data_IF_960683701913
#
_entry.id   IF_960683701913
#
_cell.length_a   1.000
_cell.length_b   1.000
_cell.length_c   1.000
_cell.angle_alpha   90.00
_cell.angle_beta   90.00
_cell.angle_gamma   90.00
#
_symmetry.space_group_name_H-M   'P 1'
#
loop_
_entity.id
_entity.type
_entity.pdbx_description
1 polymer ?
#
# COMPACT_ATOMS: atom_id res chain seq x y z
N UNK A 1 -0.65 25.76 12.03
CA UNK A 1 -0.52 24.88 13.53
C UNK A 1 -0.63 23.39 12.99
N UNK A 2 0.22 22.79 13.01
CA UNK A 2 0.52 21.43 12.65
C UNK A 2 -0.01 20.68 13.94
N UNK A 3 -1.43 19.93 13.88
CA UNK A 3 -1.86 18.92 14.61
C UNK A 3 -0.89 18.09 14.45
N UNK A 4 0.26 17.45 15.15
CA UNK A 4 0.75 16.40 15.11
C UNK A 4 -0.21 14.99 15.82
N UNK A 5 -0.11 14.19 14.27
CA UNK A 5 -0.91 12.68 14.39
C UNK A 5 -0.74 12.14 15.54
N UNK A 6 -0.62 12.41 16.70
CA UNK A 6 -0.32 11.33 17.58
C UNK A 6 -1.10 9.97 17.27
N UNK A 7 -0.28 8.70 16.43
CA UNK A 7 -0.86 7.67 16.94
C UNK A 7 0.17 6.74 18.23
N UNK A 8 -1.15 6.53 19.23
CA UNK A 8 -0.98 5.65 20.67
C UNK A 8 -0.54 4.25 20.12
N UNK A 9 0.49 3.52 20.41
CA UNK A 9 0.40 2.87 20.34
C UNK A 9 0.28 1.53 22.18
N UNK A 10 0.01 0.51 21.63
CA UNK A 10 -0.16 -0.62 22.74
C UNK A 10 0.64 -1.03 23.76
N UNK A 11 2.06 -0.13 23.32
CA UNK A 11 2.99 -0.36 23.87
C UNK A 11 3.56 0.18 24.75
N UNK A 12 3.41 -0.09 26.65
CA UNK A 12 3.62 0.78 27.35
C UNK A 12 4.95 1.45 27.22
N UNK A 13 5.55 2.38 27.40
CA UNK A 13 7.10 2.82 27.76
C UNK A 13 7.55 2.89 29.50
N UNK A 14 8.03 1.73 29.87
CA UNK A 14 8.42 1.38 31.26
C UNK A 14 8.83 2.18 32.31
N UNK A 15 9.56 3.48 31.48
CA UNK A 15 10.11 4.26 32.70
C UNK A 15 9.42 5.36 32.81
N UNK A 16 8.42 6.04 31.44
CA UNK A 16 7.19 7.28 32.00
C UNK A 16 6.24 7.12 32.08
N UNK A 17 5.77 4.82 32.15
CA UNK A 17 4.24 4.57 31.97
C UNK A 17 3.03 4.99 31.45
N UNK A 18 3.43 5.47 29.72
CA UNK A 18 3.01 6.28 29.34
C UNK A 18 3.25 5.81 27.92
N UNK A 19 1.74 5.78 27.14
CA UNK A 19 1.61 5.01 25.93
C UNK A 19 2.60 5.00 24.75
N UNK A 20 3.46 4.17 24.19
CA UNK A 20 4.50 4.78 23.58
C UNK A 20 4.50 5.37 21.97
N UNK A 21 4.93 6.73 21.90
CA UNK A 21 4.46 6.85 20.88
C UNK A 21 5.67 7.63 19.76
N UNK A 22 5.51 6.98 18.76
CA UNK A 22 6.24 7.04 17.70
C UNK A 22 6.78 8.84 17.68
N UNK A 23 8.01 9.16 16.84
CA UNK A 23 8.02 10.40 16.63
C UNK A 23 7.14 10.84 14.99
N UNK A 24 6.91 12.10 15.37
CA UNK A 24 6.11 12.85 13.66
C UNK A 24 6.87 12.42 12.97
N UNK A 25 8.39 12.40 12.70
CA UNK A 25 8.97 12.78 11.49
C UNK A 25 8.98 11.03 10.79
N UNK A 26 8.90 10.02 12.05
CA UNK A 26 9.05 8.45 11.40
C UNK A 26 7.53 8.37 11.14
N UNK A 27 6.58 8.66 11.58
CA UNK A 27 5.55 8.02 11.24
C UNK A 27 4.79 8.99 9.93
N UNK A 28 5.39 10.32 9.33
CA UNK A 28 5.58 11.17 8.15
C UNK A 28 6.35 10.26 7.16
N UNK A 29 7.10 9.77 7.56
CA UNK A 29 7.95 8.91 6.52
C UNK A 29 7.62 7.58 6.30
N UNK A 30 7.21 6.91 7.35
CA UNK A 30 6.06 6.07 6.96
C UNK A 30 4.73 5.71 6.35
N UNK A 31 4.51 6.94 6.08
CA UNK A 31 3.15 7.36 5.75
C UNK A 31 3.81 7.42 3.99
N UNK A 32 4.08 8.43 3.83
CA UNK A 32 4.87 8.76 2.38
C UNK A 32 5.49 7.55 2.00
N UNK A 33 5.85 6.47 2.40
CA UNK A 33 6.36 5.42 1.52
C UNK A 33 5.52 4.49 0.83
N UNK A 34 4.75 5.31 -0.06
CA UNK A 34 3.78 5.28 -0.50
C UNK A 34 4.04 4.04 -1.97
N UNK A 35 5.05 4.25 -2.68
CA UNK A 35 5.51 3.20 -3.51
C UNK A 35 5.89 1.81 -2.72
N UNK A 36 6.16 1.56 -2.25
CA UNK A 36 6.40 0.05 -1.48
C UNK A 36 5.29 -0.17 -0.89
N UNK A 37 4.44 0.85 -0.57
CA UNK A 37 2.89 0.05 -0.13
C UNK A 37 2.46 -0.31 -1.40
N UNK A 38 2.11 0.07 -2.73
CA UNK A 38 1.86 -0.16 -3.83
C UNK A 38 2.78 -1.53 -4.51
N UNK A 39 3.58 -1.65 -4.43
CA UNK A 39 4.24 -2.77 -4.24
C UNK A 39 3.49 -4.33 -3.65
N UNK A 40 3.69 -3.89 -2.86
CA UNK A 40 2.89 -4.96 -1.47
C UNK A 40 1.14 -5.29 -2.29
N UNK A 41 0.92 -4.18 -2.35
CA UNK A 41 -0.44 -4.51 -2.80
C UNK A 41 -0.24 -5.04 -4.33
N UNK A 42 0.26 -4.76 -5.16
CA UNK A 42 0.59 -5.46 -6.36
C UNK A 42 0.99 -6.85 -6.61
N UNK A 43 2.15 -6.93 -5.62
CA UNK A 43 2.37 -8.33 -4.88
C UNK A 43 1.19 -9.45 -4.40
N UNK A 44 -0.22 -8.73 -4.23
CA UNK A 44 -1.23 -9.61 -3.87
C UNK A 44 -2.20 -10.11 -5.19
N UNK A 45 -2.01 -9.10 -5.97
CA UNK A 45 -2.79 -9.41 -7.64
C UNK A 45 -1.99 -9.89 -8.77
N UNK A 46 -0.33 -9.89 -8.55
CA UNK A 46 0.02 -10.71 -9.25
C UNK A 46 -0.25 -12.21 -9.53
N UNK A 47 -0.93 -12.45 -11.05
CA UNK A 47 -1.42 -13.24 -11.51
C UNK A 47 -0.31 -14.23 -12.22
N UNK A 48 1.32 -13.78 -12.16
CA UNK A 48 2.27 -14.32 -12.21
C UNK A 48 3.40 -15.22 -11.18
N UNK A 49 2.96 -15.50 -10.31
CA UNK A 49 3.28 -16.45 -9.21
C UNK A 49 3.94 -17.71 -9.77
N UNK A 50 2.33 -18.37 -10.15
CA UNK A 50 2.13 -19.35 -10.92
C UNK A 50 3.38 -19.67 -12.49
N UNK A 51 3.19 -18.89 -13.08
CA UNK A 51 3.99 -18.50 -14.36
C UNK A 51 5.53 -18.13 -14.56
N UNK A 52 5.81 -17.57 -13.49
CA UNK A 52 7.39 -17.46 -13.24
C UNK A 52 8.58 -18.13 -13.57
N UNK A 53 8.18 -19.26 -13.43
CA UNK A 53 8.92 -20.59 -13.88
C UNK A 53 9.17 -20.68 -15.24
N UNK A 54 8.22 -20.23 -15.90
CA UNK A 54 8.35 -20.52 -17.57
C UNK A 54 8.47 -19.50 -18.34
N UNK A 55 7.82 -18.61 -18.07
CA UNK A 55 8.60 -16.84 -18.69
C UNK A 55 9.12 -15.90 -18.84
N UNK A 56 9.99 -15.84 -20.30
CA UNK A 56 11.04 -14.88 -20.82
C UNK A 56 10.73 -13.83 -20.20
N UNK A 57 11.72 -12.39 -19.51
CA UNK A 57 11.44 -11.68 -18.68
C UNK A 57 10.70 -10.60 -19.47
N UNK A 58 10.47 -10.53 -20.39
CA UNK A 58 9.69 -9.40 -21.59
C UNK A 58 8.45 -9.46 -21.17
N UNK A 59 7.60 -10.74 -21.07
CA UNK A 59 6.15 -11.09 -20.78
C UNK A 59 6.16 -10.63 -19.23
N UNK A 60 7.29 -10.77 -18.41
CA UNK A 60 7.01 -10.29 -16.63
C UNK A 60 6.72 -8.55 -16.85
N UNK A 61 7.18 -7.63 -17.82
CA UNK A 61 7.30 -6.37 -17.58
C UNK A 61 5.65 -6.31 -18.45
N UNK A 62 5.31 -6.80 -19.57
CA UNK A 62 3.85 -6.97 -19.92
C UNK A 62 2.88 -6.42 -18.70
N UNK A 63 2.66 -7.69 -18.63
CA UNK A 63 1.79 -8.34 -17.46
C UNK A 63 1.78 -7.26 -16.31
N UNK A 64 2.85 -6.80 -15.61
CA UNK A 64 3.53 -6.05 -14.84
C UNK A 64 2.72 -5.10 -14.79
N UNK A 65 2.69 -3.76 -16.40
CA UNK A 65 2.21 -2.94 -16.62
C UNK A 65 0.52 -3.05 -16.73
N UNK A 66 0.37 -4.54 -17.29
CA UNK A 66 -1.02 -4.78 -16.66
C UNK A 66 -1.91 -4.56 -15.40
N UNK A 67 -1.04 -5.27 -14.54
CA UNK A 67 -1.47 -5.14 -13.52
C UNK A 67 -1.96 -3.78 -12.79
N UNK A 68 -0.59 -2.19 -12.85
CA UNK A 68 -0.50 -1.50 -12.65
C UNK A 68 -2.12 -0.58 -13.47
N UNK A 69 -1.61 -0.85 -14.70
CA UNK A 69 -3.22 -0.26 -15.19
C UNK A 69 -4.61 -0.49 -14.39
N UNK A 70 -4.83 -2.04 -14.28
CA UNK A 70 -5.90 -2.46 -13.69
C UNK A 70 -6.18 -1.81 -12.27
N UNK A 71 -5.00 -1.51 -11.84
CA UNK A 71 -4.92 -0.66 -10.24
C UNK A 71 -5.24 0.31 -10.53
N UNK A 72 -4.98 0.92 -11.11
CA UNK A 72 -5.03 2.58 -11.34
C UNK A 72 -6.21 3.03 -11.92
N UNK A 73 -7.13 1.97 -12.92
CA UNK A 73 -7.98 2.25 -13.34
C UNK A 73 -9.39 1.95 -12.22
N UNK A 74 -9.03 1.08 -11.47
CA UNK A 74 -9.94 0.99 -10.10
C UNK A 74 -9.68 2.33 -9.45
N UNK A 75 -8.74 2.82 -8.87
CA UNK A 75 -8.76 3.89 -7.95
C UNK A 75 -9.57 5.19 -8.95
N UNK A 76 -8.97 5.25 -10.49
CA UNK A 76 -9.88 6.18 -10.67
C UNK A 76 -11.53 6.23 -10.86
N UNK A 77 -12.14 4.75 -11.07
CA UNK A 77 -13.50 4.55 -10.84
C UNK A 77 -13.93 5.11 -9.68
N UNK A 78 -13.23 4.75 -8.56
CA UNK A 78 -13.52 4.94 -7.30
C UNK A 78 -13.70 6.00 -6.82
N UNK A 79 -12.40 7.34 -7.52
CA UNK A 79 -12.44 8.86 -7.07
C UNK A 79 -13.78 9.20 -7.68
N UNK A 80 -13.76 8.59 -9.07
CA UNK A 80 -15.20 9.80 -10.31
C UNK A 80 -16.59 9.09 -9.59
N UNK A 81 -16.85 8.18 -9.26
CA UNK A 81 -18.04 7.58 -8.68
C UNK A 81 -18.35 7.77 -7.56
N UNK A 82 -17.32 7.80 -6.54
CA UNK A 82 -17.76 7.79 -4.96
C UNK A 82 -17.94 6.86 -4.15
N UNK A 83 -18.36 5.61 -5.33
CA UNK A 83 -18.62 4.32 -4.66
C UNK A 83 -17.15 3.36 -4.30
N UNK A 84 -16.78 2.93 -2.80
CA UNK A 84 -16.16 2.08 -2.90
C UNK A 84 -16.51 0.61 -2.59
N UNK A 85 -15.97 -0.17 -3.95
CA UNK A 85 -16.31 -1.20 -4.34
C UNK A 85 -14.91 -2.23 -3.54
N UNK A 86 -14.99 -3.21 -3.03
CA UNK A 86 -13.31 -4.08 -3.18
C UNK A 86 -12.61 -4.38 -4.36
N UNK A 87 -11.42 -4.43 -4.58
CA UNK A 87 -10.79 -4.81 -5.53
C UNK A 87 -11.01 -5.60 -6.36
N UNK A 88 -11.49 -7.02 -5.85
CA UNK A 88 -12.28 -8.18 -6.28
C UNK A 88 -13.50 -7.83 -7.09
N UNK A 89 -13.96 -7.31 -7.34
CA UNK A 89 -15.54 -7.14 -7.37
C UNK A 89 -15.33 -6.29 -8.57
N UNK A 90 -14.54 -5.21 -8.95
CA UNK A 90 -13.92 -4.56 -10.14
C UNK A 90 -13.13 -4.83 -11.04
#
# INVERSE_FOLDING_TARGET
MLKLRKNRSDKTNHCTRLPYTKQVRVIDYNFNMTVDKTDMDLKSIECIRGIKRNVKRYKKYFFHMLDMVVRNSYYLCQISTGKKSAFADY
#
